data_IF_296276447151
#
_entry.id   IF_296276447151
#
_cell.length_a   1.000
_cell.length_b   1.000
_cell.length_c   1.000
_cell.angle_alpha   90.00
_cell.angle_beta   90.00
_cell.angle_gamma   90.00
#
_symmetry.space_group_name_H-M   'P 1'
#
loop_
_entity.id
_entity.type
_entity.pdbx_description
1 polymer ?
#
# COMPACT_ATOMS: atom_id res chain seq x y z
N UNK A 1 -3.99 -14.59 -7.90
CA UNK A 1 -3.69 -13.69 -6.94
C UNK A 1 -3.95 -12.24 -6.40
N UNK A 2 -4.11 -12.07 -5.60
CA UNK A 2 -5.14 -10.53 -5.03
C UNK A 2 -3.87 -9.57 -4.81
N UNK A 3 -3.76 -8.36 -5.47
CA UNK A 3 -2.83 -7.54 -5.73
C UNK A 3 -2.44 -6.75 -4.04
N UNK A 4 -1.51 -6.52 -3.43
CA UNK A 4 -1.33 -6.13 -2.45
C UNK A 4 -1.30 -4.71 -2.28
N UNK A 5 -2.37 -3.73 -0.95
CA UNK A 5 -2.35 -2.83 -1.05
C UNK A 5 -1.51 -1.78 0.27
N UNK A 6 -0.66 -0.99 -0.23
CA UNK A 6 -0.32 0.08 0.74
C UNK A 6 -1.19 1.29 0.89
N UNK A 7 -1.57 1.73 2.31
CA UNK A 7 -2.95 2.64 2.59
C UNK A 7 -1.49 3.29 4.12
N UNK A 8 -2.00 4.78 3.54
CA UNK A 8 -1.57 5.67 4.45
C UNK A 8 -1.90 5.57 6.14
N UNK A 9 -1.60 6.12 7.28
CA UNK A 9 -2.20 5.48 8.90
C UNK A 9 -1.47 6.34 9.23
N UNK A 10 -1.99 7.78 9.80
CA UNK A 10 -1.25 8.58 10.62
C UNK A 10 -0.22 9.29 10.35
N UNK A 11 0.88 8.19 10.62
CA UNK A 11 1.99 8.46 10.18
C UNK A 11 2.86 7.87 9.67
N UNK A 12 2.62 6.04 9.73
CA UNK A 12 2.96 5.04 8.70
C UNK A 12 2.28 4.86 7.94
N UNK A 13 3.07 3.64 6.59
CA UNK A 13 2.04 2.88 5.79
C UNK A 13 1.78 1.77 6.18
N UNK A 14 0.56 1.29 5.99
CA UNK A 14 -0.32 -0.30 6.31
C UNK A 14 0.16 -1.08 4.61
N UNK A 15 0.65 -2.15 5.26
CA UNK A 15 0.61 -2.31 4.19
C UNK A 15 -0.63 -4.25 4.24
N UNK A 16 -1.55 -4.43 3.33
CA UNK A 16 -2.39 -5.30 3.65
C UNK A 16 -3.03 -6.13 2.17
N UNK A 17 -3.53 -7.18 2.51
CA UNK A 17 -4.09 -7.15 0.90
C UNK A 17 -6.24 -6.68 0.96
N UNK A 18 -6.48 -6.88 -0.55
CA UNK A 18 -7.68 -5.98 -0.23
C UNK A 18 -8.75 -6.34 0.34
N UNK A 19 -8.68 -7.70 1.14
CA UNK A 19 -10.11 -8.52 1.74
C UNK A 19 -9.66 -8.29 3.64
N UNK A 20 -8.18 -7.77 3.64
CA UNK A 20 -7.79 -8.34 5.02
C UNK A 20 -8.29 -6.93 5.85
N UNK A 21 -8.84 -6.90 6.90
CA UNK A 21 -9.16 -5.91 8.04
C UNK A 21 -8.38 -5.49 8.35
N UNK A 22 -7.39 -6.53 9.14
CA UNK A 22 -5.72 -5.94 9.37
C UNK A 22 -4.31 -5.64 8.82
N UNK A 23 -3.78 -4.73 8.55
CA UNK A 23 -2.20 -4.71 7.93
C UNK A 23 -1.63 -6.04 8.65
N UNK A 24 -1.15 -6.67 7.21
CA UNK A 24 -0.26 -7.76 7.40
C UNK A 24 1.56 -6.96 8.15
N UNK A 25 1.46 -6.26 7.85
CA UNK A 25 2.90 -5.45 8.11
C UNK A 25 2.72 -3.52 8.05
N UNK A 26 3.56 -2.71 8.56
CA UNK A 26 3.71 -1.93 8.71
C UNK A 26 5.07 -1.21 8.76
N UNK A 27 5.13 0.07 7.90
CA UNK A 27 6.32 0.67 7.91
C UNK A 27 6.32 1.98 8.22
N UNK A 28 7.65 2.54 8.35
CA UNK A 28 7.40 4.02 8.73
C UNK A 28 7.33 5.36 7.48
N UNK A 29 8.44 4.68 6.12
CA UNK A 29 8.52 5.07 5.11
C UNK A 29 7.88 4.31 3.80
N UNK A 30 7.12 4.55 2.63
CA UNK A 30 6.84 4.13 1.47
C UNK A 30 7.26 3.24 0.72
N UNK A 31 8.42 3.35 0.74
CA UNK A 31 9.46 2.27 0.22
C UNK A 31 9.74 1.05 0.64
N UNK A 32 9.66 1.38 1.98
CA UNK A 32 9.77 0.01 2.86
C UNK A 32 8.42 -0.85 2.97
N UNK A 33 7.66 0.15 3.04
CA UNK A 33 6.43 -0.54 2.75
C UNK A 33 6.19 -1.29 1.35
N UNK A 34 7.12 -0.98 0.45
CA UNK A 34 6.68 -1.48 -1.22
C UNK A 34 7.76 -2.77 -1.19
N UNK A 35 8.74 -2.63 -0.47
CA UNK A 35 9.29 -3.80 -0.49
C UNK A 35 8.98 -4.89 0.73
N UNK A 36 8.54 -4.70 1.56
CA UNK A 36 7.58 -5.49 1.84
C UNK A 36 6.55 -6.15 1.90
N UNK A 37 5.81 -5.31 0.77
CA UNK A 37 4.72 -6.11 -0.15
C UNK A 37 4.97 -7.33 -1.08
N UNK A 38 6.84 -6.60 -1.50
CA UNK A 38 7.23 -7.32 -2.40
C UNK A 38 7.79 -9.19 -1.95
N UNK A 39 8.04 -8.93 -0.62
CA UNK A 39 8.33 -10.11 0.31
C UNK A 39 7.18 -11.01 0.49
N UNK A 40 6.21 -10.35 1.04
CA UNK A 40 4.64 -10.92 1.19
C UNK A 40 4.14 -11.37 -0.06
N UNK A 41 3.96 -10.90 -1.14
CA UNK A 41 4.08 -11.02 -2.44
C UNK A 41 4.75 -11.29 -3.55
N UNK A 42 5.79 -12.26 -3.61
CA UNK A 42 6.89 -11.99 -4.53
C UNK A 42 6.35 -12.18 -6.22
N UNK A 43 5.12 -13.07 -6.27
CA UNK A 43 4.45 -13.07 -7.56
C UNK A 43 3.28 -11.94 -8.25
N UNK A 44 2.92 -11.41 -6.79
CA UNK A 44 1.91 -10.38 -7.14
C UNK A 44 1.71 -9.04 -6.76
N UNK A 45 1.04 -8.44 -8.08
CA UNK A 45 1.00 -7.24 -8.26
C UNK A 45 0.75 -5.94 -6.64
N UNK A 46 1.85 -5.34 -6.23
CA UNK A 46 2.05 -3.98 -5.41
C UNK A 46 1.43 -2.82 -5.82
N UNK A 47 -0.07 -2.14 -5.07
CA UNK A 47 -0.09 -1.42 -5.21
C UNK A 47 -0.31 -0.12 -4.47
N UNK A 48 -0.08 1.18 -4.45
CA UNK A 48 0.11 1.70 -3.50
C UNK A 48 -1.11 3.10 -3.15
N UNK A 49 -1.43 3.71 -2.61
CA UNK A 49 -2.80 4.57 -2.47
C UNK A 49 -2.22 5.88 -2.39
N UNK A 50 -2.72 6.30 -3.03
CA UNK A 50 -2.22 7.99 -3.37
C UNK A 50 -2.34 8.50 -1.64
N UNK A 51 -1.63 9.19 -1.20
CA UNK A 51 -1.44 10.32 0.00
C UNK A 51 -2.30 11.33 0.39
N UNK A 52 -2.09 12.02 -0.97
CA UNK A 52 -2.12 13.79 -1.09
C UNK A 52 -3.47 14.24 -1.85
N UNK A 53 -4.34 14.71 -1.91
CA UNK A 53 -5.36 15.18 -2.82
C UNK A 53 -4.75 16.35 -3.45
N UNK A 54 -4.83 16.03 -4.98
CA UNK A 54 -4.28 17.09 -6.02
C UNK A 54 -5.61 17.09 -6.70
N UNK A 55 -5.51 17.74 -8.03
CA UNK A 55 -6.11 18.04 -8.63
C UNK A 55 -6.19 16.78 -9.93
N UNK A 56 -5.14 16.08 -10.13
CA UNK A 56 -5.10 14.90 -10.99
C UNK A 56 -4.65 13.37 -9.68
N UNK A 57 -5.67 13.96 -8.19
CA UNK A 57 -5.71 12.32 -7.84
C UNK A 57 -6.08 12.53 -6.60
N UNK A 58 -7.00 11.53 -5.39
CA UNK A 58 -6.84 11.90 -4.34
C UNK A 58 -6.58 10.62 -3.53
N UNK A 59 -7.13 10.44 -2.23
CA UNK A 59 -7.02 9.09 -1.76
C UNK A 59 -7.80 8.37 -2.17
N UNK A 60 -7.70 6.88 -2.08
CA UNK A 60 -8.48 5.64 -2.43
C UNK A 60 -8.27 5.84 -4.35
N UNK A 61 -7.33 6.72 -4.56
CA UNK A 61 -6.46 6.16 -6.27
C UNK A 61 -5.33 5.27 -5.78
N UNK A 62 -5.47 4.13 -6.61
CA UNK A 62 -4.25 3.47 -6.31
C UNK A 62 -3.45 3.17 -7.99
N UNK A 63 -1.89 3.04 -7.45
CA UNK A 63 -0.77 3.22 -8.44
C UNK A 63 -0.13 1.89 -8.63
N UNK A 64 0.65 1.73 -9.55
CA UNK A 64 2.03 0.53 -9.44
C UNK A 64 2.90 1.59 -8.61
N UNK A 65 3.76 1.35 -8.02
CA UNK A 65 5.18 1.61 -7.38
C UNK A 65 6.03 2.38 -8.23
#
# INVERSE_FOLDING_TARGET
>A
MLPLRIKVRQVNYAVRHPDSQRASATATTQREAIERAGELNPSGLVLVERVRTTSAGKPDKWRKP
#
